data_IF_730604926508
#
_entry.id   IF_730604926508
#
_cell.length_a   1.000
_cell.length_b   1.000
_cell.length_c   1.000
_cell.angle_alpha   90.00
_cell.angle_beta   90.00
_cell.angle_gamma   90.00
#
_symmetry.space_group_name_H-M   'P 1'
#
loop_
_entity.id
_entity.type
_entity.pdbx_description
1 polymer ?
#
# COMPACT_ATOMS: atom_id res chain seq x y z
N UNK A 1 0.20 11.91 -14.20
CA UNK A 1 0.62 13.00 -13.45
C UNK A 1 -0.08 12.92 -12.06
N UNK A 2 1.36 12.91 -11.21
CA UNK A 2 0.17 13.60 -9.70
C UNK A 2 0.47 15.12 -9.75
N UNK A 3 -0.55 15.21 -8.81
CA UNK A 3 -1.24 16.38 -8.61
C UNK A 3 -1.82 16.94 -7.13
N UNK A 4 -1.84 17.86 -6.88
CA UNK A 4 -2.32 18.00 -5.31
C UNK A 4 -4.07 18.09 -5.32
N UNK A 5 -4.39 17.49 -4.46
CA UNK A 5 -6.15 16.71 -4.34
C UNK A 5 -6.26 16.14 -3.06
N UNK A 6 -8.00 16.33 -2.70
CA UNK A 6 -7.84 16.25 -1.22
C UNK A 6 -7.83 14.63 -0.60
N UNK A 7 -8.03 13.88 -1.61
CA UNK A 7 -7.44 11.99 -1.44
C UNK A 7 -6.11 12.15 -1.01
N UNK A 8 -5.15 13.00 -0.77
CA UNK A 8 -3.91 12.64 -0.21
C UNK A 8 -3.35 11.82 1.01
N UNK A 9 -3.26 11.04 1.20
CA UNK A 9 -2.92 9.75 2.02
C UNK A 9 -4.44 8.80 2.15
N UNK A 10 -5.19 8.84 1.83
CA UNK A 10 -6.11 7.62 2.10
C UNK A 10 -5.68 6.47 1.36
N UNK A 11 -5.26 6.17 0.57
CA UNK A 11 -4.50 5.11 0.20
C UNK A 11 -3.15 4.60 1.47
N UNK A 12 -2.45 5.43 2.10
CA UNK A 12 -1.52 4.93 3.51
C UNK A 12 -2.54 4.81 4.52
N UNK A 13 -3.64 4.99 4.77
CA UNK A 13 -4.75 4.97 6.17
C UNK A 13 -4.94 3.93 5.66
N UNK A 14 -5.59 3.11 4.38
CA UNK A 14 -6.03 1.78 4.00
C UNK A 14 -4.79 0.37 4.28
N UNK A 15 -3.80 0.74 3.69
CA UNK A 15 -2.53 0.30 3.91
C UNK A 15 -2.15 0.01 5.40
N UNK A 16 -1.87 1.20 6.00
CA UNK A 16 -1.60 0.91 7.41
C UNK A 16 -3.37 0.16 8.54
N UNK A 17 -4.41 0.14 7.78
CA UNK A 17 -5.49 -0.66 8.25
C UNK A 17 -5.40 -1.98 7.50
N UNK A 18 -5.06 -2.01 6.53
CA UNK A 18 -4.81 -3.74 6.28
C UNK A 18 -3.79 -4.54 7.24
N UNK A 19 -2.30 -3.78 7.28
CA UNK A 19 -1.72 -4.32 8.17
C UNK A 19 -2.08 -4.76 9.58
N UNK A 20 -3.05 -4.07 10.11
CA UNK A 20 -3.72 -4.23 11.04
C UNK A 20 -4.44 -5.54 11.52
N UNK A 21 -5.30 -5.48 10.36
CA UNK A 21 -5.83 -6.60 10.30
C UNK A 21 -5.78 -8.10 9.76
N UNK A 22 -4.21 -7.77 9.08
CA UNK A 22 -3.70 -9.36 9.08
C UNK A 22 -3.10 -9.63 9.79
N UNK A 23 -2.25 -8.75 11.18
CA UNK A 23 -1.97 -9.13 12.14
C UNK A 23 -2.86 -9.49 12.96
N UNK A 24 -3.75 -8.85 13.37
CA UNK A 24 -4.76 -9.05 14.09
C UNK A 24 -5.92 -10.84 13.33
N UNK A 25 -5.56 -11.09 12.59
CA UNK A 25 -5.75 -12.55 12.24
C UNK A 25 -6.92 -12.67 11.62
N UNK A 26 -7.68 -11.15 11.06
CA UNK A 26 -8.92 -11.63 10.71
C UNK A 26 -9.46 -11.50 8.77
N UNK A 27 -9.71 -12.33 8.61
CA UNK A 27 -10.33 -12.64 7.07
C UNK A 27 -10.70 -11.45 6.69
N UNK A 28 -9.84 -11.51 5.30
CA UNK A 28 -9.43 -10.87 4.37
C UNK A 28 -10.08 -10.61 2.94
N UNK A 29 -11.28 -10.22 2.83
CA UNK A 29 -12.40 -10.41 2.04
C UNK A 29 -12.30 -9.74 0.36
N UNK A 30 -11.63 -8.48 0.40
CA UNK A 30 -10.96 -8.13 -0.69
C UNK A 30 -10.06 -6.94 -0.27
N UNK A 31 -8.89 -7.04 -0.93
CA UNK A 31 -7.41 -6.04 -1.24
C UNK A 31 -7.02 -5.85 -2.85
N UNK A 32 -6.70 -4.73 -3.21
CA UNK A 32 -6.08 -4.16 -4.12
C UNK A 32 -4.73 -3.76 -3.84
N UNK A 33 -3.90 -4.29 -4.56
CA UNK A 33 -2.35 -3.64 -4.50
C UNK A 33 -2.55 -2.40 -5.49
N UNK A 34 -1.11 -1.25 -5.00
CA UNK A 34 -1.53 -0.42 -5.48
C UNK A 34 -0.46 -0.77 -7.37
N UNK A 35 -0.78 0.02 -8.27
CA UNK A 35 -0.53 -0.30 -9.66
C UNK A 35 0.64 -0.20 -9.65
N UNK A 36 1.62 0.59 -8.93
CA UNK A 36 3.58 0.54 -8.93
C UNK A 36 3.64 0.88 -7.92
N UNK A 37 4.84 0.48 -7.66
CA UNK A 37 5.61 0.19 -5.91
C UNK A 37 5.54 1.75 -5.46
N UNK A 38 5.34 2.37 -4.34
CA UNK A 38 4.93 3.25 -3.66
C UNK A 38 6.48 3.19 -2.25
N UNK A 39 7.40 3.81 -2.66
CA UNK A 39 8.31 4.24 -1.69
C UNK A 39 8.06 4.48 -0.41
N UNK A 40 7.26 5.09 -0.24
CA UNK A 40 7.36 5.62 1.20
C UNK A 40 6.37 4.57 1.76
N UNK A 41 5.70 3.44 1.27
CA UNK A 41 5.01 1.93 2.02
C UNK A 41 6.39 1.07 2.18
N UNK A 42 7.65 1.33 1.71
CA UNK A 42 8.20 0.44 1.90
C UNK A 42 9.37 0.57 2.93
N UNK A 43 9.14 1.88 3.59
CA UNK A 43 10.41 2.58 4.84
C UNK A 43 10.10 1.54 5.75
N UNK A 44 8.84 1.13 6.20
CA UNK A 44 8.73 0.61 7.78
C UNK A 44 8.29 -1.02 7.43
N UNK A 45 7.90 -1.63 5.74
CA UNK A 45 7.34 -2.34 5.62
C UNK A 45 8.33 -3.59 3.97
N UNK A 46 8.78 -4.34 3.36
CA UNK A 46 8.82 -4.50 2.72
C UNK A 46 7.68 -4.99 1.42
N UNK A 47 8.04 -4.52 -0.14
CA UNK A 47 7.16 -4.26 -0.99
C UNK A 47 6.30 -5.08 -0.86
N UNK A 48 4.86 -5.35 -1.54
CA UNK A 48 3.46 -6.05 -1.05
C UNK A 48 2.73 -6.45 0.12
N UNK A 49 3.26 -5.59 1.03
CA UNK A 49 2.03 -5.34 2.03
C UNK A 49 1.25 -4.17 2.35
N UNK A 50 0.71 -3.57 0.95
CA UNK A 50 -0.08 -2.79 0.68
C UNK A 50 -1.84 -2.75 0.61
N UNK A 51 -2.69 -1.54 0.46
CA UNK A 51 -3.95 -1.73 0.19
C UNK A 51 -4.21 -0.76 -0.29
N UNK A 52 -4.62 -0.36 -1.53
CA UNK A 52 -4.91 0.49 -2.81
C UNK A 52 -6.85 0.29 -2.62
N UNK A 53 -7.17 2.13 -2.26
CA UNK A 53 -8.58 1.78 -2.34
C UNK A 53 -8.73 2.86 -3.35
N UNK A 54 -10.13 2.80 -4.20
CA UNK A 54 -10.59 3.94 -5.02
C UNK A 54 -11.77 3.98 -4.91
N UNK A 55 -12.99 4.81 -4.34
CA UNK A 55 -14.41 4.49 -4.60
C UNK A 55 -14.75 4.89 -5.72
N UNK A 56 -15.89 4.61 -6.27
CA UNK A 56 -16.26 3.10 -5.76
C UNK A 56 -15.95 1.59 -6.16
N UNK A 57 -14.57 1.46 -6.79
CA UNK A 57 -14.21 0.65 -7.50
C UNK A 57 -13.20 -0.52 -6.26
N UNK A 58 -12.79 0.21 -6.42
CA UNK A 58 -11.62 -0.47 -5.29
C UNK A 58 -11.87 -0.20 -3.66
N UNK A 59 -11.71 -1.52 -2.90
CA UNK A 59 -12.63 -1.42 -1.93
C UNK A 59 -11.12 -2.22 -0.65
N UNK A 60 -10.97 -1.62 0.21
CA UNK A 60 -10.57 -2.94 1.20
C UNK A 60 -11.26 -3.53 2.05
N UNK A 61 -11.72 -4.57 2.05
CA UNK A 61 -12.92 -5.73 3.11
C UNK A 61 -12.15 -6.71 3.60
N UNK A 62 -12.64 -6.50 5.28
CA UNK A 62 -12.24 -7.35 5.61
C UNK A 62 -12.99 -7.50 6.83
N UNK A 63 -13.55 -8.85 7.41
CA UNK A 63 -14.54 -9.86 8.40
C UNK A 63 -14.46 -9.75 10.05
N UNK A 64 -15.26 -9.29 10.56
CA UNK A 64 -14.59 -9.61 11.88
C UNK A 64 -15.55 -11.24 12.22
N UNK A 65 -14.76 -12.06 12.20
CA UNK A 65 -15.34 -13.45 12.47
C UNK A 65 -14.85 -13.74 13.78
N UNK A 66 -14.35 -13.07 15.01
CA UNK A 66 -14.47 -13.36 16.49
C UNK A 66 -15.89 -13.29 16.72
N UNK A 67 -16.36 -14.00 18.10
CA UNK A 67 -17.86 -14.25 19.01
C UNK A 67 -17.91 -12.57 19.32
N UNK A 68 -17.01 -11.84 19.18
CA UNK A 68 -17.85 -10.17 20.00
C UNK A 68 -16.92 -9.08 19.05
N UNK A 69 -17.57 -7.81 19.31
CA UNK A 69 -17.19 -6.74 18.44
C UNK A 69 -15.64 -6.48 18.72
N UNK A 70 -14.99 -5.44 17.79
CA UNK A 70 -13.85 -5.31 17.73
C UNK A 70 -14.15 -3.29 18.00
N UNK A 71 -12.62 -3.43 18.87
CA UNK A 71 -12.91 -1.91 18.52
C UNK A 71 -11.17 -1.24 17.86
N UNK A 72 -11.94 -0.83 16.90
CA UNK A 72 -10.57 0.08 15.72
C UNK A 72 -10.37 1.33 16.53
N UNK A 73 -9.41 1.38 17.29
CA UNK A 73 -8.50 3.06 17.63
C UNK A 73 -7.67 3.10 16.70
N UNK A 74 -7.60 4.54 16.47
CA UNK A 74 -6.20 4.99 15.54
C UNK A 74 -5.80 6.26 16.12
N UNK A 75 -4.48 6.58 16.77
CA UNK A 75 -3.59 7.45 16.84
C UNK A 75 -3.12 7.86 15.79
N UNK A 76 -3.00 9.53 15.43
CA UNK A 76 -2.46 10.04 14.92
C UNK A 76 -0.92 11.02 15.58
N UNK A 77 -0.07 11.31 15.64
CA UNK A 77 0.92 11.75 15.86
C UNK A 77 1.67 12.50 14.73
N UNK A 78 0.98 13.75 15.36
CA UNK A 78 1.85 14.63 13.99
C UNK A 78 3.26 15.20 13.96
N UNK A 79 3.88 14.86 15.07
CA UNK A 79 5.47 15.37 15.16
C UNK A 79 6.37 14.44 14.57
N UNK A 80 5.76 13.24 14.78
CA UNK A 80 6.62 12.02 14.28
C UNK A 80 5.62 11.67 12.54
N UNK A 81 5.02 12.63 12.33
CA UNK A 81 3.72 12.02 10.83
C UNK A 81 3.63 10.58 10.83
N UNK A 82 2.83 9.91 12.28
CA UNK A 82 2.99 8.37 12.21
C UNK A 82 1.34 7.78 12.27
N UNK A 83 1.03 7.58 12.12
CA UNK A 83 -0.55 7.03 11.77
C UNK A 83 -0.12 5.35 12.46
N UNK A 84 -1.02 5.22 13.80
CA UNK A 84 -1.10 3.57 14.02
C UNK A 84 -2.69 2.99 14.22
N UNK A 85 -2.95 2.23 13.77
CA UNK A 85 -4.26 1.32 13.94
C UNK A 85 -3.92 0.14 15.35
N UNK A 86 -5.03 0.31 16.00
CA UNK A 86 -4.90 -0.18 16.99
C UNK A 86 -6.46 -1.31 16.86
N UNK A 87 -6.37 -2.81 17.09
CA UNK A 87 -7.56 -3.94 17.44
C UNK A 87 -7.55 -3.74 18.49
N UNK A 88 -9.04 -3.31 19.18
CA UNK A 88 -8.96 -4.42 20.43
C UNK A 88 -10.51 -5.29 20.49
N UNK A 89 -10.44 -6.25 21.08
CA UNK A 89 -11.62 -7.34 20.90
C UNK A 89 -10.94 -8.46 22.21
N UNK A 90 -11.84 -9.15 22.22
CA UNK A 90 -11.55 -10.64 23.53
C UNK A 90 -10.88 -11.24 22.76
N UNK A 91 -10.24 -11.87 23.25
CA UNK A 91 -8.84 -12.83 23.02
C UNK A 91 -9.47 -13.97 22.53
N UNK A 92 -9.30 -14.19 21.25
CA UNK A 92 -9.77 -16.09 21.06
C UNK A 92 -8.61 -17.37 20.91
N UNK A 93 -7.49 -16.46 20.96
CA UNK A 93 -6.78 -17.82 21.71
C UNK A 93 -5.82 -17.97 19.70
N UNK A 94 -6.02 -17.13 18.67
CA UNK A 94 -5.47 -17.05 17.59
C UNK A 94 -4.19 -16.42 17.17
N UNK A 95 -3.51 -16.93 16.40
CA UNK A 95 -1.99 -16.64 16.60
C UNK A 95 -1.68 -16.41 15.00
N UNK A 96 -1.12 -15.49 14.14
CA UNK A 96 -1.08 -14.91 13.24
C UNK A 96 0.37 -15.19 12.86
N UNK A 97 0.65 -15.54 11.56
CA UNK A 97 2.50 -15.58 10.76
C UNK A 97 2.13 -15.05 9.71
N UNK A 98 2.92 -14.12 9.01
CA UNK A 98 2.98 -13.54 7.90
C UNK A 98 4.46 -13.66 7.34
N UNK A 99 4.89 -14.60 6.24
CA UNK A 99 5.71 -14.37 5.72
C UNK A 99 6.58 -13.44 5.16
N UNK A 100 7.65 -13.13 5.05
CA UNK A 100 8.82 -12.35 4.65
C UNK A 100 8.16 -12.25 3.13
N UNK A 101 7.86 -11.19 2.27
CA UNK A 101 7.40 -10.99 0.84
C UNK A 101 8.22 -11.56 -0.17
N UNK A 102 8.30 -11.97 -1.08
CA UNK A 102 9.14 -12.74 -2.24
C UNK A 102 8.99 -11.81 -3.30
N UNK A 103 10.41 -11.39 -3.86
CA UNK A 103 9.69 -11.01 -5.28
C UNK A 103 10.35 -11.85 -6.24
N UNK A 104 9.66 -11.95 -7.20
CA UNK A 104 9.45 -13.23 -8.32
C UNK A 104 10.16 -12.51 -9.61
N UNK A 105 9.92 -11.40 -9.76
CA UNK A 105 10.23 -10.61 -11.42
C UNK A 105 10.22 -9.27 -10.86
N UNK A 106 11.69 -8.89 -11.70
CA UNK A 106 11.36 -7.56 -11.40
C UNK A 106 11.84 -7.14 -12.79
N UNK A 107 11.36 -5.47 -13.14
CA UNK A 107 11.30 -5.19 -14.58
C UNK A 107 12.07 -3.21 -14.29
N UNK A 108 12.89 -3.31 -14.96
CA UNK A 108 13.51 -1.74 -14.77
C UNK A 108 12.48 -0.49 -15.36
N UNK A 109 12.71 0.57 -14.11
CA UNK A 109 11.53 1.70 -14.99
C UNK A 109 11.93 1.87 -16.36
N UNK A 110 11.00 2.59 -17.37
CA UNK A 110 11.01 2.55 -18.89
C UNK A 110 12.11 4.10 -18.69
N UNK A 111 12.21 4.67 -19.77
CA UNK A 111 13.31 5.58 -19.59
C UNK A 111 12.06 7.08 -19.58
N UNK A 112 12.85 8.05 -18.95
CA UNK A 112 12.52 9.41 -18.36
C UNK A 112 11.68 9.97 -19.85
N UNK A 113 10.44 10.64 -19.49
CA UNK A 113 9.72 11.23 -20.74
C UNK A 113 9.77 12.77 -19.98
N UNK A 114 9.90 13.66 -21.09
CA UNK A 114 10.09 14.88 -21.53
C UNK A 114 9.36 15.60 -21.98
N UNK A 115 8.48 16.34 -21.02
CA UNK A 115 6.80 17.54 -21.61
C UNK A 115 7.54 18.62 -21.63
N UNK A 116 7.22 19.09 -22.93
CA UNK A 116 6.91 20.85 -22.77
C UNK A 116 5.83 21.54 -22.32
N UNK A 117 5.96 22.35 -21.42
CA UNK A 117 5.66 23.28 -20.26
C UNK A 117 5.36 25.13 -20.64
N UNK A 118 4.68 25.49 -21.53
CA UNK A 118 4.78 26.83 -21.63
C UNK A 118 4.24 27.68 -20.23
N UNK A 119 3.74 27.29 -19.25
CA UNK A 119 3.99 28.00 -17.63
C UNK A 119 5.69 28.11 -17.49
N UNK A 120 6.04 26.92 -17.70
CA UNK A 120 7.61 27.22 -17.06
C UNK A 120 8.76 28.22 -18.09
N UNK A 121 9.23 28.67 -17.11
CA UNK A 121 10.20 29.73 -18.20
C UNK A 121 11.23 28.46 -18.79
N UNK A 122 11.79 29.21 -19.91
CA UNK A 122 12.42 28.83 -20.67
C UNK A 122 13.85 28.20 -19.76
N UNK A 123 14.34 27.14 -20.04
CA UNK A 123 15.49 26.16 -19.07
C UNK A 123 15.15 26.06 -17.69
N UNK A 124 14.15 26.21 -17.50
CA UNK A 124 13.95 25.06 -15.93
C UNK A 124 13.19 23.75 -16.41
N UNK A 125 13.33 22.77 -15.71
CA UNK A 125 12.91 21.39 -16.00
C UNK A 125 12.78 20.98 -14.28
N UNK A 126 11.49 20.53 -14.49
CA UNK A 126 10.93 20.31 -13.21
C UNK A 126 10.38 18.81 -13.28
N UNK A 127 10.80 18.28 -12.33
CA UNK A 127 10.19 16.63 -12.16
C UNK A 127 8.89 16.54 -11.52
N UNK A 128 7.46 16.21 -12.20
CA UNK A 128 6.73 15.57 -11.76
C UNK A 128 6.01 14.15 -11.43
N UNK A 129 6.68 13.60 -11.70
CA UNK A 129 6.30 12.31 -11.64
C UNK A 129 7.62 11.01 -10.84
N UNK A 130 8.03 10.46 -10.26
CA UNK A 130 8.85 9.46 -10.17
C UNK A 130 9.06 8.14 -11.08
N UNK A 131 10.16 7.83 -10.90
CA UNK A 131 10.95 6.21 -12.01
C UNK A 131 10.02 5.10 -11.06
N UNK A 132 9.72 3.79 -10.82
CA UNK A 132 9.49 3.00 -9.89
C UNK A 132 9.93 1.68 -11.20
N UNK A 133 10.97 1.13 -10.62
CA UNK A 133 10.84 -0.16 -10.89
C UNK A 133 9.67 -1.42 -11.07
N UNK A 134 9.19 -1.92 -11.81
CA UNK A 134 7.80 -2.79 -11.66
C UNK A 134 8.48 -4.09 -11.23
N UNK A 135 7.43 -4.87 -9.73
CA UNK A 135 7.45 -5.93 -9.87
C UNK A 135 6.56 -6.96 -9.54
N UNK A 136 6.83 -8.41 -9.29
CA UNK A 136 5.93 -8.95 -8.71
C UNK A 136 6.41 -9.79 -7.46
N UNK A 137 5.33 -9.39 -6.48
CA UNK A 137 5.97 -10.04 -5.31
C UNK A 137 4.47 -10.74 -4.70
N UNK A 138 5.12 -11.88 -3.84
CA UNK A 138 3.99 -12.29 -3.25
C UNK A 138 3.98 -12.45 -1.42
N UNK A 139 3.32 -12.71 -0.25
CA UNK A 139 3.56 -13.51 0.65
C UNK A 139 2.59 -14.66 1.14
N UNK A 140 2.49 -14.63 2.13
CA UNK A 140 1.66 -16.04 2.56
C UNK A 140 1.35 -15.90 3.81
N UNK A 141 0.18 -15.94 4.82
CA UNK A 141 -0.28 -15.69 5.90
C UNK A 141 -0.96 -17.25 6.26
N UNK A 142 -0.28 -17.36 7.29
CA UNK A 142 -1.37 -18.21 7.75
C UNK A 142 -1.78 -17.75 9.57
N UNK A 143 -2.64 -17.91 10.01
CA UNK A 143 -3.54 -18.06 10.99
C UNK A 143 -4.22 -19.82 11.85
N UNK A 144 -3.69 -19.69 12.93
CA UNK A 144 -3.66 -20.95 13.62
C UNK A 144 -4.74 -20.39 14.87
N UNK A 145 -5.37 -21.71 15.42
CA UNK A 145 -5.99 -21.31 16.79
C UNK A 145 -6.03 -23.02 17.42
N UNK A 146 -5.93 -23.06 18.60
CA UNK A 146 -5.79 -24.67 19.53
C UNK A 146 -5.07 -25.73 18.46
N UNK A 147 -3.67 -25.03 17.84
CA UNK A 147 -3.28 -26.16 16.54
C UNK A 147 -3.57 -26.37 15.47
N UNK A 148 -5.14 -25.81 15.13
CA UNK A 148 -5.58 -26.02 13.54
C UNK A 148 -5.25 -24.80 12.86
N UNK A 149 -4.87 -24.64 11.60
CA UNK A 149 -5.35 -24.07 10.53
C UNK A 149 -6.81 -23.17 10.65
N UNK A 150 -6.36 -22.04 10.69
CA UNK A 150 -7.77 -21.29 10.44
C UNK A 150 -7.94 -20.55 9.14
N UNK A 151 -7.21 -20.20 8.74
CA UNK A 151 -6.70 -19.16 7.40
C UNK A 151 -5.62 -19.00 6.93
N UNK A 152 -5.54 -19.76 5.52
CA UNK A 152 -4.19 -20.18 4.79
C UNK A 152 -4.24 -18.68 3.37
N UNK A 153 -3.77 -18.17 3.50
CA UNK A 153 -3.83 -16.59 2.43
C UNK A 153 -2.30 -16.45 1.38
N UNK A 154 -2.86 -16.66 0.37
CA UNK A 154 -1.47 -15.87 -0.49
C UNK A 154 -1.73 -14.57 -1.01
N UNK A 155 -1.47 -14.01 -0.76
CA UNK A 155 -1.43 -12.05 -1.65
C UNK A 155 -0.30 -12.23 -2.43
N UNK A 156 -1.07 -11.07 -3.93
CA UNK A 156 -0.17 -11.25 -4.91
C UNK A 156 -0.04 -9.72 -4.87
N UNK A 157 0.98 -8.68 -5.38
CA UNK A 157 1.21 -7.43 -5.87
C UNK A 157 1.95 -7.89 -7.11
N UNK A 158 0.95 -7.43 -8.18
CA UNK A 158 1.94 -6.94 -9.50
C UNK A 158 1.98 -5.77 -9.81
N UNK A 159 2.89 -4.96 -9.63
CA UNK A 159 3.42 -3.86 -9.70
C UNK A 159 4.15 -3.16 -11.51
N UNK A 160 3.31 -2.52 -12.00
CA UNK A 160 4.00 -1.93 -13.27
C UNK A 160 5.23 -1.00 -12.92
N UNK A 161 6.11 -1.40 -13.99
CA UNK A 161 6.96 -0.32 -14.11
C UNK A 161 6.43 1.46 -14.55
N UNK A 162 7.14 1.75 -13.89
CA UNK A 162 6.31 3.70 -14.01
C UNK A 162 8.05 4.11 -14.65
N UNK A 163 7.76 5.37 -15.26
CA UNK A 163 8.69 6.25 -15.70
C UNK A 163 8.53 7.50 -15.00
N UNK A 164 9.47 8.17 -15.11
CA UNK A 164 9.82 9.86 -14.37
C UNK A 164 9.51 10.12 -15.50
N UNK A 165 8.99 11.62 -14.86
CA UNK A 165 8.03 13.06 -16.23
C UNK A 165 8.89 13.56 -15.88
N UNK A 166 9.02 14.44 -16.52
CA UNK A 166 10.12 15.83 -16.25
C UNK A 166 9.38 16.82 -17.23
N UNK A 167 8.80 17.99 -17.09
CA UNK A 167 8.34 19.51 -17.46
C UNK A 167 10.13 20.46 -18.13
N UNK A 168 9.48 20.53 -19.52
CA UNK A 168 10.61 21.40 -19.74
C UNK A 168 9.95 23.08 -19.85
N UNK A 169 10.43 23.77 -19.84
CA UNK A 169 9.75 25.10 -19.91
C UNK A 169 10.25 25.68 -21.12
N UNK A 170 9.03 26.26 -21.86
CA UNK A 170 9.71 26.41 -23.29
C UNK A 170 8.64 28.23 -23.15
N UNK A 171 8.33 29.08 -21.66
CA UNK A 171 7.99 30.24 -21.83
C UNK A 171 9.16 31.27 -21.84
N UNK A 172 9.16 31.90 -22.89
CA UNK A 172 9.96 33.06 -23.15
C UNK A 172 9.68 34.33 -22.22
#
# INVERSE_FOLDING_TARGET
KTVLGDGGGVCQVSTTLFRSALNAGLPIEERSAHAYRVSYYEQDSPPGIDATVYVPTVDLKFRNDTTNHILIQTLVDLNELRLTFMLYGTKDGRTTEISTPVITKQTPAPESRYEDDPALPKGVVKQVDFAAAGANVYFTRTVTKDGKIMISDKFTSNYRPWQAVYLRGTKE
#
